data_IF_923138763647
#
_entry.id   IF_923138763647
#
_cell.length_a   1.000
_cell.length_b   1.000
_cell.length_c   1.000
_cell.angle_alpha   90.00
_cell.angle_beta   90.00
_cell.angle_gamma   90.00
#
_symmetry.space_group_name_H-M   'P 1'
#
loop_
_entity.id
_entity.type
_entity.pdbx_description
1 polymer ?
#
# COMPACT_ATOMS: atom_id res chain seq x y z
N UNK A 1 3.02 0.52 12.87
CA UNK A 1 3.21 0.83 11.86
C UNK A 1 2.06 0.44 10.34
N UNK A 2 1.70 -0.90 10.41
CA UNK A 2 0.86 -1.16 9.44
C UNK A 2 -0.59 -0.32 9.40
N UNK A 3 -0.87 0.25 10.62
CA UNK A 3 -2.18 1.78 10.78
C UNK A 3 -1.60 2.73 9.57
N UNK A 4 -0.34 3.34 10.38
CA UNK A 4 0.17 4.35 9.25
C UNK A 4 0.74 4.16 8.12
N UNK A 5 0.98 2.98 7.65
CA UNK A 5 1.37 3.03 6.30
C UNK A 5 -0.12 2.93 5.47
N UNK A 6 -1.62 2.09 6.13
CA UNK A 6 -2.99 2.22 5.66
C UNK A 6 -3.22 3.77 5.31
N UNK A 7 -2.85 4.67 6.72
CA UNK A 7 -3.31 5.81 6.85
C UNK A 7 -2.56 6.57 5.45
N UNK A 8 -1.44 6.43 5.41
CA UNK A 8 -0.98 6.95 4.25
C UNK A 8 -1.30 7.13 3.15
N UNK A 9 -1.39 5.57 2.49
CA UNK A 9 -2.34 5.31 1.34
C UNK A 9 -3.03 5.62 1.49
N UNK A 10 -3.96 5.47 1.86
CA UNK A 10 -5.82 5.98 2.00
C UNK A 10 -5.83 7.30 1.77
N UNK A 11 -5.10 8.43 2.73
CA UNK A 11 -4.85 9.97 2.54
C UNK A 11 -4.37 10.22 1.10
N UNK A 12 -3.52 9.84 0.87
CA UNK A 12 -2.87 10.08 -0.79
C UNK A 12 -4.09 9.68 -1.95
N UNK A 13 -5.02 9.01 -1.62
CA UNK A 13 -5.98 8.50 -2.35
C UNK A 13 -7.26 9.28 -2.10
N UNK A 14 -8.01 10.20 -1.48
CA UNK A 14 -8.39 11.19 -1.26
C UNK A 14 -8.52 12.08 -1.88
N UNK A 15 -7.74 12.84 -2.40
CA UNK A 15 -7.67 13.91 -2.77
C UNK A 15 -8.10 13.74 -4.65
N UNK A 16 -8.57 12.68 -5.01
CA UNK A 16 -8.78 12.50 -6.43
C UNK A 16 -10.47 12.31 -5.94
N UNK A 17 -11.10 12.27 -4.98
CA UNK A 17 -12.97 12.41 -4.91
C UNK A 17 -12.79 13.28 -3.77
N UNK A 18 -11.84 13.77 -3.54
CA UNK A 18 -12.49 15.16 -2.48
C UNK A 18 -11.27 16.62 -2.70
N UNK A 19 -11.45 17.40 -4.16
CA UNK A 19 -10.16 18.06 -4.59
C UNK A 19 -10.00 19.03 -4.08
N UNK A 20 -11.03 19.75 -3.04
CA UNK A 20 -11.25 20.98 -2.11
C UNK A 20 -10.36 20.82 -0.68
N UNK A 21 -10.12 19.48 -0.43
CA UNK A 21 -9.26 19.06 0.69
C UNK A 21 -7.69 18.49 0.72
N UNK A 22 -7.26 18.68 -0.91
CA UNK A 22 -5.94 17.67 -1.39
C UNK A 22 -4.47 18.63 -0.79
N UNK A 23 -4.53 19.81 -0.52
CA UNK A 23 -3.49 20.00 0.52
C UNK A 23 -3.33 19.57 2.09
N UNK A 24 -4.41 19.51 2.52
CA UNK A 24 -4.66 19.12 4.20
C UNK A 24 -4.47 17.52 3.99
N UNK A 25 -5.05 16.66 2.98
CA UNK A 25 -4.55 15.17 3.05
C UNK A 25 -3.34 15.01 3.09
N UNK A 26 -3.02 15.86 1.77
CA UNK A 26 -1.20 15.50 1.56
C UNK A 26 -0.01 15.97 2.77
N UNK A 27 -0.46 16.73 3.84
CA UNK A 27 0.13 17.17 5.01
C UNK A 27 -0.08 16.05 6.12
N UNK A 28 -1.48 16.13 6.08
CA UNK A 28 -1.80 14.57 6.76
C UNK A 28 -0.84 13.46 6.73
N UNK A 29 -1.11 13.09 5.35
CA UNK A 29 -0.66 11.76 4.83
C UNK A 29 1.33 12.10 5.21
N UNK A 30 1.86 12.97 5.13
CA UNK A 30 2.88 13.53 5.78
C UNK A 30 3.68 13.23 6.55
N UNK A 31 2.83 13.26 7.78
CA UNK A 31 2.45 12.71 9.14
C UNK A 31 2.35 11.49 9.56
N UNK A 32 1.43 11.04 9.01
CA UNK A 32 1.77 10.00 8.54
C UNK A 32 2.49 8.50 8.55
N UNK A 33 3.15 8.70 8.01
CA UNK A 33 4.83 8.46 6.88
C UNK A 33 5.61 8.85 7.59
N UNK A 34 5.74 9.64 8.20
CA UNK A 34 6.59 10.12 9.24
C UNK A 34 6.31 9.51 10.41
N UNK A 35 5.10 9.33 11.34
CA UNK A 35 4.61 8.56 12.12
C UNK A 35 5.63 6.90 11.70
N UNK A 36 5.29 6.13 11.02
CA UNK A 36 5.83 4.92 10.36
C UNK A 36 7.55 5.19 10.23
N UNK A 37 8.18 6.33 9.71
CA UNK A 37 9.59 6.27 10.07
C UNK A 37 9.96 5.99 11.98
N UNK A 38 9.00 6.78 12.52
CA UNK A 38 9.44 6.88 13.76
C UNK A 38 9.15 5.56 14.60
N UNK A 39 7.90 4.85 14.07
CA UNK A 39 7.69 3.48 14.73
C UNK A 39 9.04 2.13 14.74
N UNK A 40 9.85 1.79 13.35
CA UNK A 40 10.54 1.11 13.21
C UNK A 40 11.44 1.77 11.81
N UNK A 41 12.55 0.76 11.43
CA UNK A 41 13.71 0.98 10.47
C UNK A 41 12.78 1.05 8.72
N UNK A 42 11.81 0.10 9.01
CA UNK A 42 11.28 -0.51 7.82
C UNK A 42 10.06 0.47 7.39
N UNK A 43 10.02 1.72 8.01
CA UNK A 43 8.78 2.59 8.14
C UNK A 43 9.90 3.51 7.41
N UNK A 44 11.47 4.05 7.98
CA UNK A 44 11.62 4.68 7.19
C UNK A 44 12.05 4.50 5.92
N UNK A 45 12.09 3.17 4.98
CA UNK A 45 12.31 2.44 3.59
C UNK A 45 10.94 2.89 3.60
N UNK A 46 9.23 3.00 3.69
CA UNK A 46 8.34 3.02 3.37
C UNK A 46 7.93 4.85 3.11
N UNK A 47 9.03 5.75 3.83
CA UNK A 47 8.86 6.87 4.10
C UNK A 47 9.27 7.62 2.52
N UNK A 48 10.68 6.84 2.21
CA UNK A 48 11.57 7.14 1.08
C UNK A 48 10.58 6.87 -0.44
N UNK A 49 9.87 5.68 -0.25
CA UNK A 49 9.04 4.89 -1.69
C UNK A 49 7.81 5.72 -1.26
N UNK A 50 7.44 5.97 -0.64
CA UNK A 50 6.18 6.59 -0.87
C UNK A 50 6.37 8.00 -1.76
N UNK A 51 7.50 8.92 -0.98
CA UNK A 51 8.27 9.95 -1.60
C UNK A 51 8.52 9.73 -3.09
N UNK A 52 9.29 9.06 -3.30
CA UNK A 52 9.32 8.31 -4.28
C UNK A 52 8.24 8.66 -5.15
N UNK A 53 7.49 7.26 -5.23
CA UNK A 53 6.08 7.11 -5.94
C UNK A 53 4.92 8.25 -5.76
N UNK A 54 5.05 8.73 -5.22
CA UNK A 54 4.08 10.43 -4.77
C UNK A 54 5.20 11.13 -6.28
N UNK A 55 5.98 11.44 -6.02
CA UNK A 55 6.77 12.36 -6.93
C UNK A 55 6.38 11.83 -8.54
N UNK A 56 6.91 10.58 -8.89
CA UNK A 56 6.93 9.78 -9.99
C UNK A 56 5.49 9.74 -10.44
N UNK A 57 4.73 9.40 -9.49
CA UNK A 57 3.18 9.88 -10.24
C UNK A 57 3.08 10.89 -10.74
N UNK A 58 3.13 11.47 -10.02
CA UNK A 58 2.39 13.34 -9.90
C UNK A 58 3.40 13.86 -10.91
N UNK A 59 4.55 13.60 -11.20
CA UNK A 59 5.93 14.30 -12.72
C UNK A 59 4.74 13.61 -13.78
N UNK A 60 4.68 12.28 -13.80
CA UNK A 60 4.23 11.87 -15.10
C UNK A 60 2.30 12.40 -15.53
N UNK A 61 1.36 12.00 -14.37
CA UNK A 61 0.75 12.73 -14.68
C UNK A 61 0.65 14.33 -14.46
N UNK A 62 0.68 14.71 -13.97
CA UNK A 62 0.40 16.66 -13.68
C UNK A 62 1.67 17.30 -13.73
N UNK A 63 2.95 16.76 -14.08
CA UNK A 63 4.34 17.87 -14.76
C UNK A 63 4.73 18.41 -12.94
N UNK A 64 6.23 18.45 -13.94
CA UNK A 64 7.33 19.19 -12.58
C UNK A 64 6.79 19.86 -11.57
N UNK A 65 5.68 21.41 -11.91
CA UNK A 65 5.14 21.88 -11.22
C UNK A 65 4.48 21.63 -10.02
N UNK A 66 3.48 20.24 -10.12
CA UNK A 66 2.48 19.92 -9.31
C UNK A 66 2.90 19.00 -8.80
N UNK A 67 4.57 18.03 -9.16
CA UNK A 67 4.80 17.57 -8.53
C UNK A 67 5.78 17.89 -7.33
N UNK A 68 6.47 19.05 -7.17
CA UNK A 68 7.26 19.55 -6.58
C UNK A 68 5.98 20.51 -5.00
N UNK A 69 4.66 21.21 -6.02
CA UNK A 69 3.77 21.75 -4.60
C UNK A 69 3.47 20.42 -4.15
N UNK A 70 3.07 19.01 -4.37
CA UNK A 70 2.64 18.32 -3.76
C UNK A 70 3.93 17.06 -2.29
N UNK A 71 4.97 17.43 -3.50
CA UNK A 71 6.01 16.85 -2.44
C UNK A 71 6.48 17.81 -1.20
N UNK A 72 6.16 18.87 -1.62
CA UNK A 72 6.83 20.36 -0.38
C UNK A 72 5.84 20.19 0.47
N UNK A 73 4.41 19.62 0.38
CA UNK A 73 3.41 19.80 1.43
C UNK A 73 3.17 18.37 2.31
N UNK A 74 3.73 17.38 1.57
CA UNK A 74 4.23 15.90 2.21
C UNK A 74 5.29 15.91 2.51
N UNK A 75 6.36 16.71 2.68
CA UNK A 75 7.45 16.31 3.34
C UNK A 75 7.10 17.41 4.84
N UNK A 76 6.53 18.60 4.72
CA UNK A 76 5.91 19.68 5.58
C UNK A 76 5.43 18.45 6.50
N UNK A 77 4.21 17.72 6.25
CA UNK A 77 4.01 17.28 7.31
C UNK A 77 4.53 15.94 8.08
N UNK A 78 5.68 15.33 7.26
CA UNK A 78 6.51 14.22 7.57
C UNK A 78 7.73 15.19 8.30
N UNK A 79 8.46 16.25 8.01
CA UNK A 79 9.51 17.22 8.59
C UNK A 79 9.60 16.85 10.02
N UNK A 80 8.59 17.66 10.57
CA UNK A 80 8.42 17.66 11.92
C UNK A 80 9.02 16.44 13.03
N UNK A 81 8.07 15.39 12.44
CA UNK A 81 8.60 13.80 13.23
C UNK A 81 9.94 13.38 12.79
N UNK A 82 10.22 13.44 11.49
CA UNK A 82 11.75 13.05 11.14
C UNK A 82 12.81 14.21 11.85
N UNK A 83 12.56 15.28 11.87
CA UNK A 83 13.31 15.91 12.89
C UNK A 83 13.95 15.18 14.42
N UNK A 84 12.95 14.67 14.76
CA UNK A 84 12.90 14.16 16.24
C UNK A 84 13.49 12.51 16.02
N UNK A 85 13.11 11.82 14.66
CA UNK A 85 13.50 10.43 14.67
C UNK A 85 15.35 10.62 14.49
N UNK A 86 15.72 11.93 13.42
CA UNK A 86 16.85 12.37 13.32
C UNK A 86 17.72 12.22 14.85
N UNK A 87 17.28 12.86 15.48
CA UNK A 87 18.06 13.53 16.72
C UNK A 87 17.96 12.16 18.04
N UNK A 88 16.66 11.45 17.54
CA UNK A 88 16.92 10.27 18.40
C UNK A 88 17.60 9.42 17.92
N UNK A 89 18.19 9.28 16.80
CA UNK A 89 18.95 8.00 16.39
C UNK A 89 20.35 8.64 16.39
N UNK A 90 20.31 9.65 16.18
CA UNK A 90 21.76 10.06 16.07
C UNK A 90 22.52 10.41 17.45
N UNK A 91 21.67 11.04 18.24
CA UNK A 91 22.17 11.21 19.92
C UNK A 91 21.95 10.22 21.11
N UNK A 92 20.79 9.37 21.32
CA UNK A 92 20.47 8.80 21.66
C UNK A 92 20.17 7.00 21.82
N UNK A 93 20.03 6.42 20.36
CA UNK A 93 20.03 5.41 19.66
C UNK A 93 21.44 5.07 19.60
N UNK A 94 21.63 3.44 20.07
CA UNK A 94 22.50 2.47 20.07
C UNK A 94 22.56 2.47 18.58
N UNK A 95 23.86 1.90 18.04
CA UNK A 95 24.59 1.38 16.46
C UNK A 95 23.06 0.18 16.25
N UNK A 96 22.71 0.58 15.13
CA UNK A 96 22.22 -0.82 14.69
C UNK A 96 22.65 -2.25 14.51
N UNK A 97 22.48 -2.88 14.47
CA UNK A 97 23.15 -4.38 14.49
C UNK A 97 23.55 -4.70 13.41
N UNK A 98 22.56 -4.63 12.64
CA UNK A 98 22.04 -4.70 10.60
C UNK A 98 23.46 -3.59 10.48
N UNK A 99 22.90 -2.36 10.57
CA UNK A 99 24.88 -1.48 10.43
C UNK A 99 25.98 -1.38 11.20
N UNK A 100 26.33 -2.43 12.11
CA UNK A 100 27.35 -2.50 12.91
C UNK A 100 28.15 -3.54 12.45
N UNK A 101 27.21 -4.32 11.53
CA UNK A 101 28.01 -6.27 11.26
C UNK A 101 28.04 -5.64 9.82
N UNK A 102 27.61 -4.36 9.08
CA UNK A 102 27.59 -4.39 7.43
C UNK A 102 28.99 -4.55 6.96
N UNK A 103 29.21 -5.59 6.25
CA UNK A 103 30.61 -5.46 5.52
C UNK A 103 30.03 -5.03 4.21
N UNK A 104 30.58 -4.24 3.25
CA UNK A 104 30.20 -4.10 1.54
C UNK A 104 30.56 -4.83 0.74
N UNK A 105 31.86 -5.70 1.49
CA UNK A 105 32.87 -6.81 0.79
C UNK A 105 31.73 -8.04 0.80
N UNK A 106 31.75 -8.48 1.71
CA UNK A 106 30.63 -9.71 2.00
C UNK A 106 29.02 -9.62 1.51
N UNK A 107 28.67 -8.07 1.44
CA UNK A 107 27.29 -7.98 0.82
C UNK A 107 27.83 -8.09 -0.69
N UNK A 108 28.45 -7.62 -1.51
CA UNK A 108 28.63 -8.02 -2.47
C UNK A 108 28.67 -9.58 -3.15
N UNK A 109 29.28 -10.19 -2.23
CA UNK A 109 29.56 -11.26 -2.85
C UNK A 109 28.44 -11.88 -2.39
N UNK A 110 27.28 -11.59 -1.40
CA UNK A 110 25.69 -11.99 -1.28
C UNK A 110 24.95 -11.62 -2.71
N UNK A 111 25.14 -10.78 -3.65
CA UNK A 111 24.44 -10.19 -4.57
C UNK A 111 24.60 -11.00 -5.68
N UNK A 112 26.20 -11.99 -5.62
CA UNK A 112 26.52 -13.00 -7.02
C UNK A 112 25.66 -14.01 -6.26
N UNK A 113 25.18 -14.96 -5.64
CA UNK A 113 24.72 -15.90 -4.70
C UNK A 113 23.66 -16.32 -5.52
N UNK A 114 22.78 -16.75 -6.85
CA UNK A 114 21.86 -17.40 -6.87
C UNK A 114 21.11 -18.16 -5.94
N UNK A 115 21.74 -18.96 -5.32
CA UNK A 115 20.86 -20.14 -4.55
C UNK A 115 20.41 -19.26 -3.22
N UNK A 116 20.73 -17.97 -2.75
CA UNK A 116 20.17 -17.03 -2.04
C UNK A 116 18.49 -16.70 -2.43
N UNK A 117 18.86 -16.10 -3.38
CA UNK A 117 17.35 -15.53 -4.21
C UNK A 117 16.31 -16.55 -4.56
N UNK A 118 16.73 -17.72 -4.48
CA UNK A 118 15.32 -19.06 -5.00
C UNK A 118 15.30 -19.12 -3.39
N UNK A 119 15.69 -19.49 -2.59
CA UNK A 119 15.69 -19.40 -1.15
C UNK A 119 14.51 -18.04 -0.64
N UNK A 120 15.17 -17.13 -0.83
CA UNK A 120 14.37 -15.69 -0.24
C UNK A 120 13.04 -15.69 -1.29
N UNK A 121 12.89 -16.24 -2.17
CA UNK A 121 12.18 -16.00 -3.13
C UNK A 121 10.73 -17.25 -2.85
N UNK A 122 11.27 -18.11 -2.52
CA UNK A 122 10.39 -19.52 -1.98
C UNK A 122 9.53 -18.76 -0.65
N UNK A 123 10.80 -18.55 0.27
CA UNK A 123 10.09 -18.18 1.82
C UNK A 123 9.34 -16.65 1.45
N UNK A 124 9.15 -15.82 0.46
CA UNK A 124 8.28 -14.96 0.16
C UNK A 124 6.78 -15.94 -0.06
N UNK A 125 7.04 -16.39 -1.18
CA UNK A 125 5.81 -17.19 -1.77
C UNK A 125 5.51 -17.53 -0.95
N UNK A 126 5.82 -18.88 0.13
CA UNK A 126 5.31 -19.38 1.33
C UNK A 126 4.50 -18.47 2.28
N UNK A 127 5.33 -17.74 2.61
CA UNK A 127 4.59 -16.72 3.50
C UNK A 127 3.34 -15.66 3.27
N UNK A 128 3.55 -15.33 1.77
CA UNK A 128 2.21 -14.75 1.28
C UNK A 128 1.38 -15.43 1.17
N UNK A 129 1.09 -16.59 1.12
CA UNK A 129 0.52 -17.49 0.87
C UNK A 129 0.02 -18.05 2.44
N UNK A 130 0.76 -18.08 3.43
CA UNK A 130 0.35 -18.59 4.49
C UNK A 130 0.93 -17.67 5.68
N UNK A 131 0.50 -16.59 5.83
CA UNK A 131 1.72 -15.18 6.74
C UNK A 131 0.64 -15.28 8.32
N UNK A 132 -0.45 -16.19 8.18
CA UNK A 132 -0.89 -16.26 9.20
C UNK A 132 -0.69 -17.49 10.05
N UNK A 133 0.27 -18.38 10.14
CA UNK A 133 0.67 -19.79 10.76
C UNK A 133 1.44 -20.00 11.90
N UNK A 134 1.60 -18.54 12.45
CA UNK A 134 2.12 -18.32 13.86
C UNK A 134 0.60 -17.70 15.03
N UNK A 135 -0.49 -17.66 14.35
CA UNK A 135 -1.46 -17.16 15.35
C UNK A 135 -2.32 -17.82 15.56
N UNK A 136 -2.47 -19.24 15.12
CA UNK A 136 -3.01 -20.04 15.81
C UNK A 136 -2.87 -21.45 16.19
N UNK A 137 -2.13 -21.96 16.82
CA UNK A 137 -1.96 -23.39 17.07
C UNK A 137 -3.46 -24.16 17.31
N UNK A 138 -4.11 -24.12 16.32
CA UNK A 138 -5.67 -25.11 16.59
C UNK A 138 -4.83 -26.66 16.54
N UNK A 139 -4.34 -27.25 17.29
CA UNK A 139 -4.01 -28.57 17.80
C UNK A 139 -5.94 -29.47 17.52
N UNK A 140 -6.19 -29.31 16.47
CA UNK A 140 -7.18 -30.11 15.65
C UNK A 140 -7.73 -30.64 14.43
N UNK A 141 -7.26 -31.52 14.14
CA UNK A 141 -7.58 -32.56 13.36
C UNK A 141 -7.47 -31.68 11.47
N UNK A 142 -7.71 -30.91 11.34
CA UNK A 142 -7.95 -29.58 9.83
C UNK A 142 -7.89 -28.50 10.10
N UNK A 143 -6.23 -28.22 9.85
CA UNK A 143 -5.51 -27.24 9.67
C UNK A 143 -5.79 -26.39 8.52
N UNK A 144 -7.07 -25.42 8.33
CA UNK A 144 -7.46 -24.48 7.27
C UNK A 144 -6.50 -23.18 7.60
N UNK A 145 -5.56 -22.91 6.74
CA UNK A 145 -4.50 -21.87 6.94
C UNK A 145 -5.17 -20.38 6.70
N UNK A 146 -5.56 -20.20 7.78
CA UNK A 146 -6.50 -18.91 7.58
C UNK A 146 -5.81 -17.55 6.71
N UNK A 147 -4.37 -17.49 6.42
CA UNK A 147 -4.17 -16.64 5.28
C UNK A 147 -4.60 -17.37 4.07
N UNK A 148 -5.02 -18.84 3.98
CA UNK A 148 -5.27 -18.76 2.34
C UNK A 148 -6.77 -18.83 2.07
N UNK A 149 -7.46 -19.10 3.21
CA UNK A 149 -8.86 -18.71 3.56
C UNK A 149 -9.01 -17.02 3.02
N UNK A 150 -8.33 -16.17 3.85
CA UNK A 150 -8.26 -14.55 3.55
C UNK A 150 -8.07 -14.51 2.12
N UNK A 151 -7.38 -15.17 1.45
CA UNK A 151 -7.12 -15.14 -0.01
C UNK A 151 -7.85 -15.44 -0.72
N UNK A 152 -8.89 -16.73 -0.76
CA UNK A 152 -9.84 -17.59 -1.20
C UNK A 152 -10.96 -16.65 -1.12
N UNK A 153 -11.66 -16.05 0.05
CA UNK A 153 -12.07 -15.20 0.46
C UNK A 153 -12.21 -14.09 -0.93
N UNK A 154 -11.09 -13.36 -0.65
CA UNK A 154 -10.69 -12.27 -1.49
C UNK A 154 -10.95 -12.48 -3.21
N UNK A 155 -10.77 -13.48 -3.50
CA UNK A 155 -10.76 -14.46 -4.96
C UNK A 155 -12.25 -14.56 -5.31
N UNK A 156 -13.09 -14.75 -4.46
CA UNK A 156 -14.32 -15.22 -4.16
C UNK A 156 -15.07 -14.12 -4.55
N UNK A 157 -14.57 -12.91 -3.88
CA UNK A 157 -15.08 -11.90 -3.90
C UNK A 157 -14.91 -11.10 -5.38
N UNK A 158 -13.58 -11.02 -6.07
CA UNK A 158 -13.60 -10.44 -7.35
C UNK A 158 -14.10 -11.44 -8.24
N UNK A 159 -14.26 -12.65 -7.86
CA UNK A 159 -15.00 -13.37 -9.04
C UNK A 159 -16.52 -13.00 -9.06
N UNK A 160 -17.30 -12.26 -8.13
CA UNK A 160 -18.98 -12.30 -8.36
C UNK A 160 -18.73 -10.55 -7.90
N UNK A 161 -18.10 -9.88 -7.66
CA UNK A 161 -18.73 -8.37 -7.59
C UNK A 161 -17.76 -7.76 -8.79
N UNK A 162 -16.77 -8.48 -9.52
CA UNK A 162 -15.77 -7.80 -10.80
C UNK A 162 -14.95 -6.73 -10.37
N UNK A 163 -14.00 -7.02 -11.53
CA UNK A 163 -12.96 -5.92 -11.51
C UNK A 163 -13.77 -4.29 -11.79
N UNK A 164 -13.35 -3.46 -11.50
CA UNK A 164 -14.11 -2.06 -11.26
C UNK A 164 -13.17 -0.70 -10.91
N UNK A 165 -12.39 -0.57 -11.54
CA UNK A 165 -11.99 1.19 -11.61
C UNK A 165 -12.32 2.12 -12.18
N UNK A 166 -12.32 3.16 -11.15
CA UNK A 166 -13.04 4.17 -11.41
C UNK A 166 -11.94 4.75 -11.66
N UNK A 167 -11.78 5.98 -13.00
CA UNK A 167 -10.63 6.60 -13.49
C UNK A 167 -10.11 7.65 -12.39
N UNK A 168 -10.86 7.91 -11.65
CA UNK A 168 -10.69 9.03 -10.60
C UNK A 168 -9.36 8.27 -9.36
N UNK A 169 -9.77 6.72 -9.31
CA UNK A 169 -8.97 6.09 -8.07
C UNK A 169 -7.99 5.34 -9.26
N UNK A 170 -7.96 5.73 -10.33
CA UNK A 170 -6.70 4.62 -11.27
C UNK A 170 -4.90 5.08 -10.74
N UNK A 171 -4.83 6.62 -10.59
CA UNK A 171 -3.63 7.50 -10.08
C UNK A 171 -3.64 6.50 -8.60
N UNK A 172 -4.15 7.13 -7.78
CA UNK A 172 -3.92 6.25 -6.23
C UNK A 172 -3.74 4.81 -6.11
N UNK A 173 -4.34 4.22 -7.20
CA UNK A 173 -4.51 2.68 -7.72
C UNK A 173 -2.85 2.03 -8.02
N UNK A 174 -2.45 3.18 -9.23
CA UNK A 174 -1.25 2.73 -9.65
C UNK A 174 -0.42 3.10 -8.62
N UNK A 175 -0.73 4.04 -7.55
CA UNK A 175 0.72 4.59 -6.85
C UNK A 175 0.76 3.48 -5.72
N UNK A 176 -0.60 3.36 -5.08
CA UNK A 176 -0.44 2.09 -3.79
C UNK A 176 0.36 0.55 -4.25
N UNK A 177 -0.02 0.68 -5.71
CA UNK A 177 0.09 -0.95 -6.38
C UNK A 177 1.96 -0.91 -6.38
N UNK A 178 2.98 0.36 -6.74
CA UNK A 178 4.01 0.82 -6.70
C UNK A 178 4.91 0.97 -5.71
N UNK A 179 4.18 1.39 -4.52
CA UNK A 179 4.43 1.45 -3.07
C UNK A 179 4.28 -0.07 -3.01
N UNK A 180 3.52 -0.63 -3.06
CA UNK A 180 3.64 -2.31 -2.19
C UNK A 180 4.52 -2.85 -3.16
N UNK A 181 4.74 -3.02 -4.27
CA UNK A 181 5.65 -3.85 -4.95
C UNK A 181 7.13 -3.22 -4.65
N UNK A 182 7.26 -1.84 -4.21
CA UNK A 182 8.57 -1.63 -3.69
C UNK A 182 9.05 -1.74 -2.81
N UNK A 183 8.30 -1.91 -1.56
CA UNK A 183 8.65 -2.03 -0.41
C UNK A 183 8.91 -3.16 -0.54
N UNK A 184 8.24 -4.71 -1.25
CA UNK A 184 8.65 -5.45 -0.98
C UNK A 184 9.67 -6.25 -1.80
N UNK A 185 10.28 -5.12 -2.88
CA UNK A 185 11.38 -4.90 -3.71
C UNK A 185 12.51 -5.26 -2.38
N UNK A 186 12.06 -4.10 -1.70
CA UNK A 186 13.10 -3.18 -0.50
C UNK A 186 13.79 -4.48 0.54
N UNK A 187 12.31 -5.04 0.58
CA UNK A 187 12.53 -6.27 2.06
C UNK A 187 13.22 -7.57 1.40
N UNK A 188 13.07 -7.77 -0.22
CA UNK A 188 13.64 -8.48 -0.60
C UNK A 188 15.46 -8.34 -0.91
N UNK A 189 15.35 -7.23 -0.99
CA UNK A 189 16.99 -6.93 -0.95
C UNK A 189 17.95 -6.70 0.21
N UNK A 190 16.93 -6.37 1.41
CA UNK A 190 17.45 -6.20 2.99
C UNK A 190 18.07 -8.13 2.94
N UNK A 191 16.94 -9.14 2.36
CA UNK A 191 17.65 -10.29 3.08
C UNK A 191 18.37 -10.77 1.94
N UNK A 192 18.87 -10.45 1.12
CA UNK A 192 19.88 -10.67 0.14
C UNK A 192 20.98 -9.99 0.47
N UNK A 193 21.33 -8.70 1.49
CA UNK A 193 22.36 -8.42 1.81
C UNK A 193 22.82 -8.40 3.35
N UNK A 194 21.56 -8.92 4.34
CA UNK A 194 21.69 -8.84 5.34
C UNK A 194 22.43 -9.89 5.89
N UNK A 195 23.79 -9.25 6.87
CA UNK A 195 25.22 -10.09 7.60
C UNK A 195 24.69 -11.07 8.47
N UNK A 196 23.16 -10.95 8.73
CA UNK A 196 22.57 -12.30 9.77
C UNK A 196 22.87 -13.08 8.94
N UNK A 197 22.64 -14.84 9.83
CA UNK A 197 22.28 -15.94 9.27
C UNK A 197 20.63 -15.97 8.38
N UNK A 198 20.65 -16.23 7.28
CA UNK A 198 19.52 -15.96 6.01
C UNK A 198 18.27 -16.56 6.79
N UNK A 199 18.41 -17.90 7.24
CA UNK A 199 17.36 -18.72 7.45
C UNK A 199 16.65 -17.93 9.21
N UNK A 200 17.52 -17.91 10.38
CA UNK A 200 17.21 -17.32 11.50
C UNK A 200 16.61 -16.15 11.05
N UNK A 201 17.10 -15.24 10.06
CA UNK A 201 16.42 -13.69 9.74
C UNK A 201 14.85 -13.72 9.03
N UNK A 202 14.84 -14.77 7.96
CA UNK A 202 13.66 -14.84 7.48
C UNK A 202 12.47 -15.67 8.77
N UNK A 203 13.04 -16.87 9.30
CA UNK A 203 12.07 -17.17 10.18
C UNK A 203 11.35 -16.22 11.23
N UNK A 204 12.09 -14.85 11.69
CA UNK A 204 12.41 -14.53 12.93
C UNK A 204 11.60 -12.78 12.40
N UNK A 205 11.41 -12.96 11.06
CA UNK A 205 11.14 -11.48 10.26
C UNK A 205 10.10 -11.30 9.55
N UNK A 206 10.03 -12.01 8.51
CA UNK A 206 9.06 -12.43 7.51
C UNK A 206 7.92 -12.21 7.65
N UNK A 207 7.41 -13.04 8.62
CA UNK A 207 6.03 -13.04 8.58
C UNK A 207 5.17 -11.83 9.20
N UNK A 208 6.26 -10.82 10.19
CA UNK A 208 5.78 -9.88 10.53
C UNK A 208 5.63 -8.80 9.49
N UNK A 209 6.54 -8.89 8.69
CA UNK A 209 6.77 -7.79 7.83
C UNK A 209 5.48 -7.81 6.39
N UNK A 210 4.93 -8.92 6.40
CA UNK A 210 3.62 -9.72 5.54
C UNK A 210 2.70 -9.34 6.23
N UNK A 211 2.56 -9.15 7.25
CA UNK A 211 1.54 -8.67 8.38
C UNK A 211 1.39 -7.63 8.46
N UNK A 212 2.08 -6.80 8.11
CA UNK A 212 2.41 -5.25 7.92
C UNK A 212 2.06 -4.68 7.02
N UNK A 213 1.93 -5.19 5.78
CA UNK A 213 1.75 -4.80 4.43
C UNK A 213 -0.45 -5.36 4.05
N UNK A 214 -0.76 -6.08 4.36
CA UNK A 214 -1.65 -7.04 4.82
C UNK A 214 -3.03 -6.09 4.35
N UNK A 215 -2.94 -4.76 5.62
CA UNK A 215 -4.23 -4.13 5.65
C UNK A 215 -4.50 -3.29 4.55
N UNK A 216 -2.66 -3.13 3.87
CA UNK A 216 -3.18 -1.60 2.56
C UNK A 216 -2.97 -2.39 1.30
N UNK A 217 -2.85 -4.01 1.50
CA UNK A 217 -3.11 -5.01 0.57
C UNK A 217 -4.75 -5.52 0.30
N UNK A 218 -5.05 -5.24 1.34
CA UNK A 218 -7.11 -5.38 1.14
C UNK A 218 -7.09 -4.07 0.90
N UNK A 219 -6.99 -2.91 1.06
CA UNK A 219 -7.01 -1.68 0.91
C UNK A 219 -6.71 -1.47 -0.82
N UNK A 220 -5.87 -1.94 -1.18
CA UNK A 220 -5.77 -1.96 -2.78
C UNK A 220 -7.04 -2.67 -3.63
N UNK A 221 -6.80 -3.84 -2.55
CA UNK A 221 -7.89 -5.08 -3.72
C UNK A 221 -9.38 -4.05 -3.50
N UNK A 222 -9.52 -3.44 -2.15
CA UNK A 222 -11.30 -3.23 -2.19
C UNK A 222 -11.34 -1.29 -3.70
N UNK A 223 -9.89 -0.74 -3.64
CA UNK A 223 -9.93 0.27 -4.94
C UNK A 223 -10.24 -0.54 -5.71
N UNK A 224 -9.36 -1.78 -6.27
CA UNK A 224 -9.97 -2.18 -7.36
C UNK A 224 -11.26 -3.26 -7.57
N UNK A 225 -12.04 -3.43 -6.53
CA UNK A 225 -13.05 -4.56 -7.16
C UNK A 225 -14.34 -3.56 -7.03
N UNK A 226 -15.15 -4.33 -7.67
CA UNK A 226 -16.70 -3.39 -7.54
C UNK A 226 -17.23 -3.24 -6.65
N UNK A 227 -18.31 -2.46 -6.00
CA UNK A 227 -19.18 -2.39 -5.51
C UNK A 227 -20.76 -3.41 -5.50
N UNK A 228 -20.80 -4.24 -4.38
CA UNK A 228 -22.39 -4.99 -4.72
C UNK A 228 -23.12 -4.56 -5.53
N UNK A 229 -23.44 -3.42 -4.90
CA UNK A 229 -24.79 -2.41 -5.45
C UNK A 229 -24.99 -2.22 -6.94
N UNK A 230 -23.68 -2.23 -7.53
CA UNK A 230 -23.64 -2.07 -9.32
C UNK A 230 -23.36 -3.25 -10.22
N UNK A 231 -23.13 -4.20 -9.26
CA UNK A 231 -23.22 -5.39 -10.26
C UNK A 231 -24.48 -6.28 -10.21
N UNK A 232 -25.89 -5.61 -9.32
CA UNK A 232 -27.00 -5.79 -8.46
C UNK A 232 -27.90 -5.15 -10.04
N UNK A 233 -27.50 -3.86 -9.93
CA UNK A 233 -27.95 -2.79 -10.87
C UNK A 233 -27.84 -3.11 -12.47
N UNK A 234 -26.81 -3.73 -12.86
CA UNK A 234 -26.26 -4.19 -14.15
C UNK A 234 -27.09 -5.84 -14.29
N UNK A 235 -27.61 -6.35 -13.57
CA UNK A 235 -28.48 -7.04 -13.62
C UNK A 235 -30.19 -6.80 -14.09
N UNK A 236 -30.43 -5.97 -13.67
CA UNK A 236 -31.70 -5.34 -13.74
C UNK A 236 -32.00 -4.50 -15.51
N UNK A 237 -31.47 -5.05 -16.69
CA UNK A 237 -32.12 -4.35 -17.79
C UNK A 237 -33.58 -3.63 -17.42
N UNK A 238 -33.28 -2.57 -17.85
CA UNK A 238 -35.30 -1.75 -17.76
C UNK A 238 -35.67 -2.74 -18.92
N UNK A 239 -36.69 -3.35 -18.49
CA UNK A 239 -37.38 -4.12 -19.29
C UNK A 239 -38.08 -3.15 -20.67
N UNK A 240 -38.56 -3.80 -22.22
CA UNK A 240 -38.78 -2.29 -23.12
C UNK A 240 -40.50 -2.03 -22.70
N UNK A 241 -40.31 -1.51 -21.45
CA UNK A 241 -41.81 -1.15 -21.61
C UNK A 241 -41.99 0.41 -20.82
N UNK A 242 -40.78 1.33 -19.93
CA UNK A 242 -40.60 2.10 -19.25
C UNK A 242 -40.30 3.84 -20.43
N UNK A 243 -41.76 3.54 -20.98
CA UNK A 243 -41.53 4.75 -21.50
C UNK A 243 -41.48 6.28 -20.94
N UNK A 244 -40.48 7.20 -20.96
CA UNK A 244 -40.25 8.78 -20.36
C UNK A 244 -41.79 9.57 -20.69
N UNK A 245 -42.04 9.60 -19.67
CA UNK A 245 -43.36 10.82 -19.44
C UNK A 245 -42.50 11.79 -20.35
N UNK A 246 -43.49 12.33 -21.67
CA UNK A 246 -43.38 13.30 -22.33
C UNK A 246 -43.62 14.76 -21.64
N UNK A 247 -42.75 15.13 -21.43
CA UNK A 247 -42.55 16.56 -20.97
C UNK A 247 -43.57 17.66 -21.66
N UNK A 248 -44.60 17.87 -21.61
CA UNK A 248 -45.70 18.52 -22.20
C UNK A 248 -45.38 19.98 -22.10
N UNK A 249 -44.70 20.46 -23.30
CA UNK A 249 -44.42 22.17 -23.57
C UNK A 249 -45.61 23.13 -23.03
N UNK A 250 -45.23 23.69 -21.84
CA UNK A 250 -46.80 24.66 -21.98
C UNK A 250 -45.70 25.85 -22.48
N UNK A 251 -46.68 26.12 -23.78
CA UNK A 251 -46.67 27.58 -24.19
C UNK A 251 -47.25 28.50 -23.57
N UNK A 252 -46.11 29.22 -22.82
CA UNK A 252 -46.03 30.99 -22.14
C UNK A 252 -46.91 31.76 -22.91
N UNK A 253 -48.03 31.96 -22.62
CA UNK A 253 -48.74 33.47 -22.98
C UNK A 253 -47.89 34.55 -22.85
N UNK A 254 -47.70 35.66 -23.90
CA UNK A 254 -47.19 36.94 -23.76
C UNK A 254 -48.41 37.86 -23.32
N UNK A 255 -48.61 38.72 -22.53
CA UNK A 255 -49.32 39.65 -22.20
C UNK A 255 -48.99 40.97 -23.53
N UNK A 256 -49.93 41.13 -23.50
CA UNK A 256 -49.64 43.09 -24.57
C UNK A 256 -49.50 43.77 -23.44
#
# INVERSE_FOLDING_TARGET
LAFFMLATLALLSLPARCPENRSGALVLSGIAAGLCAWTKNEGLLFLLIVTGSLFGTTLYADGWRSARKRIVRFLAGALPILLIVVYFKTQLSPVNDLMAGFDPTAAAAKLTDFSRYAEIAKAFFITGISFTQGLIDLRVGMQLNPGAVSILLLIVYLLLAGVRIDDRDRTGLVRTTAVLLLILAGYFFVYVTTPLDLGYHLATSLNRLFLQLWPSVIFLFFMAAGAPETAASAGERPGPGSARPKTRSVKGNKPR
#
